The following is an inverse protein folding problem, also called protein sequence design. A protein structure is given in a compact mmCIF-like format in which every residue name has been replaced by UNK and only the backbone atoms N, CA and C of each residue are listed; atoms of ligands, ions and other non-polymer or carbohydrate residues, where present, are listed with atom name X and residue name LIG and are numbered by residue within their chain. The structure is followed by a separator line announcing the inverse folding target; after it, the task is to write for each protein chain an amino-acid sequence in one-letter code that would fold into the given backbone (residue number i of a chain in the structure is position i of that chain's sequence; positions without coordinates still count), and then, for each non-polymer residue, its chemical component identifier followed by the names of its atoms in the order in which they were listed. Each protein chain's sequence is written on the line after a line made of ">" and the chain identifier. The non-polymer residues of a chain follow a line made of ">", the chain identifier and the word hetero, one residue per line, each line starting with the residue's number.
data_IF_682775949138
#
_entry.id   IF_682775949138
#
_cell.length_a   1.000
_cell.length_b   1.000
_cell.length_c   1.000
_cell.angle_alpha   90.00
_cell.angle_beta   90.00
_cell.angle_gamma   90.00
#
_symmetry.space_group_name_H-M   'P 1'
#
loop_
_entity.id
_entity.type
_entity.pdbx_description
1 polymer ?
#
# COMPACT_ATOMS: atom_id res chain seq x y z
N UNK A 1 -2.61 -14.68 -16.31
CA UNK A 1 -1.94 -13.72 -16.67
C UNK A 1 -0.20 -14.07 -16.61
N UNK A 2 0.38 -13.48 -15.80
CA UNK A 2 1.85 -13.75 -15.29
C UNK A 2 2.16 -15.13 -14.43
N UNK A 3 1.10 -15.73 -13.52
CA UNK A 3 1.70 -16.70 -13.00
C UNK A 3 0.66 -17.60 -13.91
N UNK A 4 -0.24 -17.87 -14.55
CA UNK A 4 -0.62 -18.17 -15.78
C UNK A 4 0.67 -18.78 -16.95
N UNK A 5 1.87 -17.93 -17.01
CA UNK A 5 2.57 -17.87 -17.64
C UNK A 5 2.32 -17.50 -19.05
N UNK A 6 1.19 -16.89 -18.83
CA UNK A 6 0.71 -15.93 -20.55
C UNK A 6 2.02 -14.71 -20.74
N UNK A 7 2.14 -14.22 -19.91
CA UNK A 7 2.94 -12.95 -19.79
C UNK A 7 4.48 -13.97 -19.51
N UNK A 8 5.86 -13.60 -19.95
CA UNK A 8 7.05 -14.34 -19.05
C UNK A 8 7.53 -12.87 -18.52
N UNK A 9 7.63 -12.07 -18.43
CA UNK A 9 7.65 -10.51 -18.20
C UNK A 9 6.39 -9.50 -17.44
N UNK A 10 7.14 -8.65 -16.84
CA UNK A 10 6.33 -7.41 -16.35
C UNK A 10 6.32 -6.21 -17.50
N UNK A 11 7.50 -6.64 -18.65
CA UNK A 11 7.60 -5.75 -19.70
C UNK A 11 6.57 -6.01 -20.87
N UNK A 12 6.29 -7.67 -21.27
CA UNK A 12 5.35 -7.53 -21.96
C UNK A 12 3.97 -7.64 -21.19
N UNK A 13 3.72 -7.76 -20.50
CA UNK A 13 2.26 -7.20 -19.78
C UNK A 13 2.29 -6.02 -19.91
N UNK A 14 3.42 -5.13 -19.55
CA UNK A 14 2.96 -3.81 -19.58
C UNK A 14 2.82 -3.33 -21.33
N UNK A 15 3.69 -3.98 -22.18
CA UNK A 15 3.31 -3.83 -23.73
C UNK A 15 2.27 -3.59 -24.15
N UNK A 16 1.55 -5.34 -23.77
CA UNK A 16 0.22 -5.53 -24.24
C UNK A 16 -1.19 -4.90 -23.53
N UNK A 17 -0.76 -3.96 -22.40
CA UNK A 17 -1.70 -3.18 -21.63
C UNK A 17 -1.86 -2.02 -21.95
N UNK A 18 -0.57 -1.75 -22.70
CA UNK A 18 -0.40 -0.03 -23.39
C UNK A 18 -0.24 0.71 -21.67
N UNK A 19 0.48 0.34 -20.51
CA UNK A 19 0.69 0.72 -19.70
C UNK A 19 2.28 0.58 -19.31
N UNK A 20 2.66 1.40 -18.33
CA UNK A 20 4.44 1.33 -18.53
C UNK A 20 4.90 -0.11 -17.40
N UNK A 21 5.74 -0.26 -17.21
CA UNK A 21 6.03 -1.70 -16.52
C UNK A 21 6.46 -0.92 -14.74
N UNK A 22 6.82 0.06 -14.64
CA UNK A 22 6.39 0.39 -13.13
C UNK A 22 4.86 0.33 -12.38
N UNK A 23 4.28 0.95 -13.52
CA UNK A 23 3.17 1.23 -13.36
C UNK A 23 2.35 -0.37 -13.40
N UNK A 24 2.67 -1.18 -13.61
CA UNK A 24 2.14 -2.79 -13.52
C UNK A 24 2.78 -3.18 -12.48
N UNK A 25 4.08 -3.05 -11.86
CA UNK A 25 4.65 -3.51 -10.80
C UNK A 25 4.16 -3.15 -9.44
N UNK A 26 3.29 -1.60 -9.27
CA UNK A 26 2.74 -1.02 -8.65
C UNK A 26 1.76 -1.60 -8.42
N UNK A 27 0.85 -2.11 -9.30
CA UNK A 27 -0.13 -2.77 -9.36
C UNK A 27 0.06 -4.19 -8.19
N UNK A 28 0.84 -4.78 -8.88
CA UNK A 28 1.17 -6.09 -8.02
C UNK A 28 1.76 -5.88 -6.97
N UNK A 29 2.36 -4.65 -6.59
CA UNK A 29 2.79 -4.44 -5.09
C UNK A 29 1.46 -4.48 -3.89
N UNK A 30 0.37 -3.67 -4.84
CA UNK A 30 -0.95 -3.39 -4.17
C UNK A 30 -1.62 -4.75 -3.50
N UNK A 31 -1.38 -5.69 -4.28
CA UNK A 31 -2.06 -7.24 -4.26
C UNK A 31 -1.22 -7.92 -3.18
N UNK A 32 -0.28 -7.00 -2.93
CA UNK A 32 0.67 -7.95 -1.37
C UNK A 32 -0.19 -7.05 -0.41
N UNK A 33 -0.63 -6.58 -0.31
CA UNK A 33 -0.96 -5.77 0.86
C UNK A 33 -1.63 -7.02 1.98
N UNK A 34 -2.03 -6.88 3.04
CA UNK A 34 -2.78 -7.85 3.73
C UNK A 34 -4.64 -7.68 4.07
N UNK A 35 -5.04 -8.40 4.49
CA UNK A 35 -6.87 -8.13 3.64
C UNK A 35 -7.16 -7.41 4.84
N UNK A 36 -6.68 -6.82 5.70
CA UNK A 36 -7.25 -5.95 6.49
C UNK A 36 -7.31 -4.56 6.24
N UNK A 37 -6.42 -4.26 6.02
CA UNK A 37 -5.17 -3.36 5.15
C UNK A 37 -5.97 -2.29 4.09
N UNK A 38 -6.33 -4.01 2.83
CA UNK A 38 -7.12 -3.12 1.81
C UNK A 38 -8.93 -3.12 2.53
N UNK A 39 -9.33 -3.99 3.44
CA UNK A 39 -10.92 -3.77 3.95
C UNK A 39 -10.92 -2.37 4.53
N UNK A 40 -10.05 -2.05 5.25
CA UNK A 40 -10.21 -0.66 5.78
C UNK A 40 -10.12 0.70 4.68
N UNK A 41 -9.01 0.66 3.55
CA UNK A 41 -9.18 1.27 2.35
C UNK A 41 -10.52 1.38 1.44
N UNK A 42 -10.66 0.41 1.64
CA UNK A 42 -12.54 0.08 0.68
C UNK A 42 -13.31 0.40 1.33
N UNK A 43 -13.62 0.68 2.71
CA UNK A 43 -14.38 1.09 3.77
C UNK A 43 -14.52 2.13 4.41
N UNK A 44 -13.22 3.35 3.91
CA UNK A 44 -12.68 4.52 4.13
C UNK A 44 -12.32 5.15 5.24
N UNK A 45 -11.83 3.91 6.44
CA UNK A 45 -11.64 3.32 7.68
C UNK A 45 -9.73 3.60 7.85
N UNK A 46 -9.21 3.76 6.65
CA UNK A 46 -7.50 4.18 6.51
C UNK A 46 -7.43 5.92 6.98
N UNK A 47 -6.25 5.72 7.94
CA UNK A 47 -6.32 6.87 8.25
C UNK A 47 -5.41 8.23 7.04
N UNK A 48 -5.85 9.14 7.09
CA UNK A 48 -5.55 10.14 6.47
C UNK A 48 -4.43 10.24 6.00
N UNK A 49 -3.20 9.62 6.63
CA UNK A 49 -1.97 9.82 6.64
C UNK A 49 -1.55 8.57 5.52
N UNK A 50 -2.17 7.41 5.31
CA UNK A 50 -2.18 6.42 4.33
C UNK A 50 -2.56 7.14 3.23
N UNK A 51 -1.34 7.30 2.43
CA UNK A 51 -1.19 7.85 1.03
C UNK A 51 -0.93 6.22 0.21
N UNK A 52 -1.23 6.31 -1.25
CA UNK A 52 -0.33 5.27 -2.18
C UNK A 52 1.13 5.39 -2.14
N UNK A 53 1.22 6.75 -1.89
CA UNK A 53 2.71 6.56 -1.66
C UNK A 53 3.64 5.72 -0.27
N UNK A 54 2.75 6.15 0.75
CA UNK A 54 2.98 5.61 1.91
C UNK A 54 2.72 4.08 1.66
N UNK A 55 2.05 3.58 1.19
CA UNK A 55 2.30 2.20 0.77
C UNK A 55 3.33 1.80 -0.31
N UNK A 56 3.74 2.12 -0.65
CA UNK A 56 4.69 1.88 -1.33
C UNK A 56 6.15 1.77 -0.86
N UNK A 57 6.56 2.97 0.04
CA UNK A 57 7.84 2.83 0.29
C UNK A 57 8.13 2.21 1.35
N UNK A 58 7.14 1.58 2.10
CA UNK A 58 6.92 0.84 3.48
C UNK A 58 6.44 0.02 3.81
N UNK A 59 5.55 -1.13 2.90
CA UNK A 59 5.10 -1.75 3.48
C UNK A 59 5.87 -3.22 3.14
N UNK A 60 6.33 -4.13 4.37
CA UNK A 60 6.61 -5.35 4.43
C UNK A 60 6.00 -6.08 3.65
N UNK A 61 6.66 -7.15 3.39
CA UNK A 61 5.72 -8.62 2.66
C UNK A 61 4.95 -9.49 3.17
N UNK A 62 5.58 -9.46 4.32
CA UNK A 62 4.75 -10.22 5.82
C UNK A 62 3.71 -9.48 6.22
N UNK A 63 2.27 -9.58 6.17
CA UNK A 63 1.33 -9.17 6.58
C UNK A 63 1.25 -9.20 8.36
N UNK A 64 1.78 -9.97 8.79
CA UNK A 64 1.73 -9.76 10.43
C UNK A 64 2.63 -8.12 10.84
N UNK A 65 3.44 -7.95 9.59
CA UNK A 65 4.37 -7.05 10.16
C UNK A 65 3.89 -5.40 9.45
N UNK A 66 3.08 -5.80 8.20
CA UNK A 66 2.03 -5.04 7.72
C UNK A 66 1.32 -4.52 8.39
N UNK A 67 0.19 -5.40 9.18
CA UNK A 67 -0.81 -4.44 10.54
C UNK A 67 -0.20 -3.97 11.73
N UNK A 68 1.21 -4.01 12.08
CA UNK A 68 1.84 -3.41 12.83
C UNK A 68 2.20 -2.41 12.36
N UNK A 69 2.60 -2.57 11.36
CA UNK A 69 3.33 -0.81 11.08
C UNK A 69 2.08 0.12 10.39
N UNK A 70 0.69 -0.54 9.84
CA UNK A 70 -0.42 -0.16 9.68
C UNK A 70 -1.03 0.63 10.77
N UNK A 71 -1.12 0.06 11.67
CA UNK A 71 -1.77 0.03 13.32
C UNK A 71 -1.06 1.78 13.73
N UNK A 72 0.48 1.29 13.73
CA UNK A 72 1.36 2.70 13.98
C UNK A 72 1.12 3.94 13.44
N UNK A 73 0.32 3.48 12.19
CA UNK A 73 0.07 4.89 11.08
C UNK A 73 -1.04 5.50 11.63
N UNK A 74 -1.98 4.03 11.73
CA UNK A 74 -3.28 4.81 12.17
C UNK A 74 -3.07 5.66 14.04
N UNK A 75 -2.06 5.67 14.22
CA UNK A 75 -2.51 6.20 15.56
C UNK A 75 -2.24 7.57 15.46
N UNK A 76 -2.74 8.18 16.08
CA UNK A 76 -2.75 9.81 16.68
C UNK A 76 -1.59 10.05 17.26
N UNK A 77 -0.50 10.73 16.56
CA UNK A 77 0.90 11.76 17.39
C UNK A 77 0.68 11.90 18.69
N UNK A 78 0.82 11.87 19.48
CA UNK A 78 0.98 12.28 20.93
C UNK A 78 1.76 13.19 20.58
N UNK A 79 1.23 15.06 19.33
CA UNK A 79 2.50 15.51 19.73
C UNK A 79 1.39 17.15 19.63
N UNK A 80 0.13 17.03 19.93
CA UNK A 80 -0.52 17.79 19.86
C UNK A 80 -1.00 18.48 21.12
N UNK A 81 -1.01 18.41 22.20
CA UNK A 81 -0.87 18.41 23.83
C UNK A 81 0.21 19.10 24.29
N UNK A 82 0.12 20.56 23.85
CA UNK A 82 0.52 21.13 24.97
C UNK A 82 1.67 22.64 24.28
N UNK A 83 0.75 23.20 23.45
CA UNK A 83 0.85 24.84 24.02
C UNK A 83 -0.31 25.47 24.12
N UNK A 84 -0.75 25.40 25.50
CA UNK A 84 -1.94 26.53 25.84
C UNK A 84 -0.70 27.62 25.86
N UNK A 85 -0.83 28.90 25.28
CA UNK A 85 -0.06 30.12 26.01
C UNK A 85 -1.19 30.52 26.44
N UNK A 86 -0.79 30.56 28.17
CA UNK A 86 -1.50 31.69 29.20
C UNK A 86 -1.00 33.07 28.96
#
# INVERSE_FOLDING_TARGET
>A
MLESGEFATIAELAEREGITPPYVTRILQLTLLAPDIVNDILDGRQSPRITLNTLRDAVPICWAEQGGRYTESLAPTVRDRGVSHS
#
